data_IF_819152805619
#
_entry.id   IF_819152805619
#
_cell.length_a   1.000
_cell.length_b   1.000
_cell.length_c   1.000
_cell.angle_alpha   90.00
_cell.angle_beta   90.00
_cell.angle_gamma   90.00
#
_symmetry.space_group_name_H-M   'P 1'
#
loop_
_entity.id
_entity.type
_entity.pdbx_description
1 polymer ?
#
# COMPACT_ATOMS: atom_id res chain seq x y z
N UNK A 1 1.21 -5.67 -31.51
CA UNK A 1 1.40 -6.88 -30.55
C UNK A 1 1.99 -7.10 -29.17
N UNK A 2 3.11 -5.80 -29.26
CA UNK A 2 3.26 -6.33 -27.65
C UNK A 2 1.97 -5.42 -26.37
N UNK A 3 1.36 -4.72 -26.94
CA UNK A 3 0.41 -4.15 -25.82
C UNK A 3 -1.05 -5.66 -25.62
N UNK A 4 -0.81 -6.36 -26.95
CA UNK A 4 -2.46 -6.95 -26.90
C UNK A 4 -1.45 -8.06 -25.86
N UNK A 5 -0.63 -8.33 -26.16
CA UNK A 5 -0.03 -9.77 -25.57
C UNK A 5 0.09 -8.85 -23.75
N UNK A 6 0.59 -7.79 -23.52
CA UNK A 6 0.77 -7.15 -22.25
C UNK A 6 -0.55 -7.28 -21.68
N UNK A 7 -2.01 -6.93 -22.69
CA UNK A 7 -3.60 -6.95 -21.75
C UNK A 7 -3.85 -7.87 -21.73
N UNK A 8 -3.56 -9.47 -22.54
CA UNK A 8 -4.06 -10.45 -22.35
C UNK A 8 -2.98 -11.13 -20.64
N UNK A 9 -1.49 -10.88 -20.33
CA UNK A 9 -0.96 -10.92 -19.38
C UNK A 9 -1.38 -10.31 -18.17
N UNK A 10 -2.05 -9.39 -17.63
CA UNK A 10 -3.12 -8.79 -17.37
C UNK A 10 -4.09 -9.22 -16.80
N UNK A 11 -4.81 -9.93 -17.64
CA UNK A 11 -6.49 -11.00 -17.71
C UNK A 11 -5.99 -11.97 -17.04
N UNK A 12 -5.03 -13.05 -17.37
CA UNK A 12 -4.57 -14.33 -16.63
C UNK A 12 -4.08 -13.89 -15.92
N UNK A 13 -3.57 -12.64 -15.09
CA UNK A 13 -3.32 -12.33 -13.53
C UNK A 13 -4.38 -12.44 -12.94
N UNK A 14 -5.47 -11.81 -13.34
CA UNK A 14 -6.75 -11.54 -12.76
C UNK A 14 -7.61 -12.82 -12.73
N UNK A 15 -7.49 -13.79 -13.83
CA UNK A 15 -7.78 -15.06 -13.36
C UNK A 15 -7.18 -16.00 -12.38
N UNK A 16 -5.82 -16.07 -12.42
CA UNK A 16 -5.28 -16.54 -11.11
C UNK A 16 -5.27 -16.20 -9.88
N UNK A 17 -5.46 -14.50 -9.82
CA UNK A 17 -5.97 -13.73 -8.43
C UNK A 17 -7.41 -14.62 -7.90
N UNK A 18 -8.38 -14.27 -9.15
CA UNK A 18 -9.39 -15.11 -8.45
C UNK A 18 -9.62 -16.51 -8.10
N UNK A 19 -8.69 -17.47 -8.84
CA UNK A 19 -8.85 -18.67 -7.84
C UNK A 19 -7.56 -18.55 -6.70
N UNK A 20 -6.64 -18.10 -6.51
CA UNK A 20 -6.01 -17.95 -5.12
C UNK A 20 -6.84 -17.44 -4.19
N UNK A 21 -7.80 -16.15 -4.21
CA UNK A 21 -8.69 -15.40 -3.47
C UNK A 21 -9.67 -16.84 -3.14
N UNK A 22 -10.29 -17.86 -4.03
CA UNK A 22 -11.19 -18.97 -3.65
C UNK A 22 -10.50 -20.11 -3.14
N UNK A 23 -10.07 -20.81 -4.09
CA UNK A 23 -9.86 -21.95 -3.95
C UNK A 23 -9.19 -22.35 -2.62
N UNK A 24 -7.89 -21.44 -2.28
CA UNK A 24 -6.76 -21.70 -0.75
C UNK A 24 -7.81 -21.73 0.11
N UNK A 25 -8.73 -20.82 -0.18
CA UNK A 25 -10.12 -20.45 0.98
C UNK A 25 -11.25 -21.30 1.25
N UNK A 26 -11.22 -22.49 0.55
CA UNK A 26 -12.16 -22.87 0.31
C UNK A 26 -11.42 -24.57 0.93
N UNK A 27 -10.18 -24.61 0.79
CA UNK A 27 -9.37 -25.76 1.08
C UNK A 27 -9.39 -25.62 2.58
N UNK A 28 -9.05 -24.68 3.25
CA UNK A 28 -8.78 -24.37 4.68
C UNK A 28 -9.82 -24.51 5.23
N UNK A 29 -11.32 -24.55 4.66
CA UNK A 29 -12.71 -24.53 5.47
C UNK A 29 -13.05 -26.24 5.28
N UNK A 30 -12.75 -26.76 4.17
CA UNK A 30 -12.62 -28.41 4.09
C UNK A 30 -11.61 -29.35 4.28
N UNK A 31 -11.12 -28.52 5.08
CA UNK A 31 -9.44 -29.65 5.27
C UNK A 31 -8.62 -30.17 4.19
N UNK A 32 -8.80 -29.81 2.94
CA UNK A 32 -8.13 -29.92 1.62
C UNK A 32 -7.33 -29.07 1.34
N UNK A 33 -6.23 -30.41 1.92
CA UNK A 33 -4.31 -29.71 1.28
C UNK A 33 -4.25 -29.21 -0.26
N UNK A 34 -4.65 -30.04 -1.16
CA UNK A 34 -4.48 -29.83 -2.46
C UNK A 34 -4.91 -28.44 -3.07
N UNK A 35 -6.18 -28.20 -2.51
CA UNK A 35 -6.87 -26.86 -2.25
C UNK A 35 -6.27 -25.67 -1.79
N UNK A 36 -5.32 -25.82 -0.99
CA UNK A 36 -4.71 -24.86 -0.21
C UNK A 36 -3.18 -24.83 -0.78
N UNK A 37 -2.41 -25.76 -1.18
CA UNK A 37 -1.56 -25.47 -2.38
C UNK A 37 -1.31 -24.66 -3.69
N UNK A 38 -2.96 -24.94 -4.06
CA UNK A 38 -3.27 -24.33 -4.99
C UNK A 38 -2.72 -22.15 -5.03
N UNK A 39 -2.52 -21.79 -3.94
CA UNK A 39 -1.92 -20.71 -3.36
C UNK A 39 -0.94 -20.40 -4.03
N UNK A 40 0.41 -21.28 -3.53
CA UNK A 40 1.40 -21.17 -4.10
C UNK A 40 1.69 -21.10 -5.32
N UNK A 41 1.48 -21.72 -6.33
CA UNK A 41 1.33 -21.80 -7.98
C UNK A 41 0.47 -20.56 -8.46
N UNK A 42 -0.59 -19.60 -7.39
CA UNK A 42 -1.43 -19.18 -8.22
C UNK A 42 -0.69 -17.52 -8.54
N UNK A 43 0.09 -17.45 -6.88
CA UNK A 43 1.02 -16.50 -6.72
C UNK A 43 2.01 -16.42 -7.96
N UNK A 44 2.93 -17.79 -7.72
CA UNK A 44 3.98 -17.65 -9.29
C UNK A 44 3.29 -17.36 -10.38
N UNK A 45 2.11 -17.96 -10.94
CA UNK A 45 1.50 -17.44 -11.59
C UNK A 45 1.41 -15.93 -12.27
N UNK A 46 0.21 -15.25 -11.43
CA UNK A 46 0.34 -14.21 -11.03
C UNK A 46 1.63 -13.05 -11.55
N UNK A 47 3.02 -13.55 -10.46
CA UNK A 47 4.26 -13.00 -10.41
C UNK A 47 4.79 -13.15 -12.43
N UNK A 48 4.37 -14.21 -13.05
CA UNK A 48 5.20 -14.37 -14.32
C UNK A 48 4.32 -13.77 -15.51
N UNK A 49 2.76 -13.18 -15.60
CA UNK A 49 2.14 -12.28 -16.25
C UNK A 49 2.35 -11.20 -15.58
N UNK A 50 2.52 -10.52 -14.52
CA UNK A 50 3.00 -9.41 -14.47
C UNK A 50 4.07 -8.98 -14.73
N UNK A 51 5.25 -9.49 -14.76
CA UNK A 51 6.35 -9.93 -15.27
C UNK A 51 6.27 -9.52 -17.04
N UNK A 52 5.41 -10.53 -17.33
CA UNK A 52 5.44 -10.25 -18.74
C UNK A 52 5.08 -9.02 -18.97
N UNK A 53 3.42 -8.53 -18.62
CA UNK A 53 2.82 -7.57 -19.16
C UNK A 53 3.80 -6.01 -18.48
N UNK A 54 4.65 -6.21 -17.37
CA UNK A 54 5.88 -4.74 -17.40
C UNK A 54 6.74 -4.99 -18.50
N UNK A 55 7.16 -5.95 -18.87
CA UNK A 55 7.93 -6.42 -19.92
C UNK A 55 7.47 -5.81 -21.29
N UNK A 56 6.03 -6.19 -21.61
CA UNK A 56 5.49 -5.49 -22.44
C UNK A 56 5.25 -4.17 -23.26
N UNK A 57 4.81 -3.49 -21.51
CA UNK A 57 5.11 -2.00 -21.52
C UNK A 57 6.44 -1.05 -21.63
N UNK A 58 7.41 -1.75 -20.80
CA UNK A 58 8.99 -1.53 -21.50
C UNK A 58 8.81 -1.52 -23.02
N UNK A 59 8.79 -2.35 -23.17
CA UNK A 59 8.74 -2.72 -25.08
C UNK A 59 8.58 -1.62 -25.86
N UNK A 60 7.09 -1.12 -25.78
CA UNK A 60 6.17 -0.22 -26.32
C UNK A 60 6.91 0.65 -26.15
N UNK A 61 7.72 1.25 -25.03
CA UNK A 61 8.09 2.63 -24.32
C UNK A 61 9.45 2.84 -25.44
N UNK A 62 10.59 1.69 -25.43
CA UNK A 62 12.07 1.85 -25.97
C UNK A 62 11.84 1.61 -27.13
N UNK A 63 10.13 0.83 -27.73
CA UNK A 63 10.13 1.10 -29.16
C UNK A 63 9.22 2.20 -30.12
N UNK A 64 8.96 3.15 -29.04
CA UNK A 64 8.17 4.50 -29.47
C UNK A 64 6.91 3.91 -29.96
N UNK A 65 6.72 2.85 -29.45
CA UNK A 65 5.05 2.38 -30.38
C UNK A 65 3.86 3.61 -29.51
N UNK A 66 3.71 4.78 -30.23
CA UNK A 66 2.36 5.69 -29.92
C UNK A 66 1.10 5.63 -30.24
N UNK A 67 1.33 3.94 -30.85
CA UNK A 67 0.10 3.86 -31.20
C UNK A 67 -0.69 3.48 -29.55
N UNK A 68 -0.29 2.86 -28.66
CA UNK A 68 -0.87 3.00 -27.34
C UNK A 68 -0.75 4.41 -26.98
N UNK A 69 -1.96 4.21 -26.31
CA UNK A 69 -2.19 5.55 -25.67
C UNK A 69 -0.98 6.02 -24.23
N UNK A 70 -0.66 5.10 -23.80
CA UNK A 70 -0.20 5.27 -22.19
C UNK A 70 1.22 5.96 -22.81
N UNK A 71 1.94 5.04 -24.08
CA UNK A 71 3.15 5.67 -24.76
C UNK A 71 3.38 6.57 -25.08
N UNK A 72 2.36 7.19 -26.08
CA UNK A 72 1.99 8.70 -26.36
C UNK A 72 2.16 9.55 -25.50
N UNK A 73 1.06 9.69 -24.11
CA UNK A 73 0.95 10.41 -23.47
C UNK A 73 2.23 10.86 -22.27
N UNK A 74 3.16 9.79 -22.90
CA UNK A 74 4.38 9.42 -21.39
C UNK A 74 5.75 9.76 -21.89
N UNK A 75 6.22 9.72 -23.01
CA UNK A 75 7.33 9.62 -24.00
C UNK A 75 7.17 10.14 -25.20
N UNK A 76 8.45 10.39 -25.71
CA UNK A 76 8.99 11.04 -26.98
C UNK A 76 9.78 9.94 -27.47
N UNK A 77 10.24 10.68 -28.98
CA UNK A 77 11.43 10.08 -29.60
C UNK A 77 12.74 10.53 -29.19
N UNK A 78 12.69 11.79 -28.63
CA UNK A 78 14.50 12.33 -27.92
C UNK A 78 14.43 12.27 -26.62
N UNK A 79 13.29 11.85 -25.78
CA UNK A 79 13.55 11.19 -24.24
C UNK A 79 14.67 10.05 -24.40
N UNK A 80 15.64 10.42 -23.00
CA UNK A 80 16.20 9.42 -23.04
C UNK A 80 16.10 7.83 -22.59
N UNK A 81 16.67 6.95 -23.13
CA UNK A 81 16.10 5.22 -23.02
C UNK A 81 15.84 5.21 -21.24
N UNK A 82 17.07 5.96 -20.29
CA UNK A 82 16.80 5.52 -18.96
C UNK A 82 15.32 5.88 -18.73
N UNK A 83 14.45 7.52 -19.02
CA UNK A 83 13.59 7.81 -18.62
C UNK A 83 12.29 7.29 -19.27
N UNK A 84 12.57 6.38 -20.76
CA UNK A 84 11.77 5.71 -21.51
C UNK A 84 11.13 4.62 -20.27
N UNK A 85 12.13 4.30 -19.50
CA UNK A 85 11.93 2.78 -18.38
C UNK A 85 11.08 3.53 -17.77
N UNK A 86 11.60 4.95 -16.84
CA UNK A 86 11.09 4.93 -15.71
C UNK A 86 9.69 5.89 -15.95
N UNK A 87 9.67 6.15 -17.08
CA UNK A 87 8.11 6.47 -17.78
C UNK A 87 6.98 5.52 -17.94
N UNK A 88 7.53 4.32 -17.69
CA UNK A 88 6.57 3.37 -17.17
C UNK A 88 5.51 3.59 -15.75
N UNK A 89 6.23 4.52 -14.96
CA UNK A 89 5.34 4.83 -13.15
C UNK A 89 5.46 6.37 -13.55
N UNK A 90 5.87 7.27 -14.73
CA UNK A 90 5.42 8.46 -14.71
C UNK A 90 4.29 9.35 -14.75
N UNK A 91 2.84 7.79 -15.10
CA UNK A 91 1.57 8.06 -15.65
C UNK A 91 0.75 7.23 -14.53
N UNK A 92 -0.48 7.63 -14.49
CA UNK A 92 -1.40 6.73 -13.85
C UNK A 92 -1.32 5.34 -14.29
N UNK A 93 -1.97 5.12 -15.24
CA UNK A 93 -2.11 3.52 -15.71
C UNK A 93 -0.91 2.42 -15.16
N UNK A 94 0.49 3.28 -15.78
CA UNK A 94 1.82 2.31 -15.29
C UNK A 94 2.02 2.18 -14.44
N UNK A 95 2.01 3.25 -13.38
CA UNK A 95 2.19 3.52 -12.13
C UNK A 95 1.16 2.32 -11.05
N UNK A 96 0.27 1.91 -11.69
CA UNK A 96 -0.77 0.87 -11.34
C UNK A 96 -0.30 -0.64 -11.57
N UNK A 97 0.56 -0.51 -12.72
CA UNK A 97 0.90 -1.62 -13.25
C UNK A 97 2.40 -2.28 -12.29
N UNK A 98 2.59 -1.31 -12.35
CA UNK A 98 3.90 -1.07 -11.51
C UNK A 98 3.98 -1.80 -9.57
N UNK A 99 2.78 -0.68 -8.74
CA UNK A 99 2.14 -1.45 -7.80
C UNK A 99 2.22 -2.77 -7.81
N UNK A 100 1.31 -3.27 -9.12
CA UNK A 100 0.32 -4.65 -8.60
C UNK A 100 1.41 -5.74 -8.98
N UNK A 101 2.33 -5.54 -9.90
CA UNK A 101 3.72 -6.29 -10.32
C UNK A 101 4.47 -6.53 -8.85
N UNK A 102 4.68 -5.01 -7.65
CA UNK A 102 5.38 -5.29 -6.57
C UNK A 102 4.12 -5.90 -5.92
N UNK A 103 3.03 -5.71 -5.99
CA UNK A 103 2.51 -6.90 -5.09
C UNK A 103 2.39 -7.97 -5.06
N UNK A 104 2.64 -8.46 -6.11
CA UNK A 104 2.93 -9.99 -6.87
C UNK A 104 4.26 -10.44 -5.94
N UNK A 105 5.76 -9.35 -6.01
CA UNK A 105 6.23 -9.62 -5.07
C UNK A 105 6.19 -10.51 -4.42
N UNK A 106 5.54 -9.65 -3.40
CA UNK A 106 5.24 -10.09 -2.03
C UNK A 106 4.41 -10.88 -1.81
N UNK A 107 3.77 -11.65 -3.06
CA UNK A 107 2.77 -12.65 -2.58
C UNK A 107 3.67 -13.69 -3.12
N UNK A 108 4.75 -14.13 -4.10
CA UNK A 108 5.83 -14.99 -4.16
C UNK A 108 6.37 -15.05 -2.75
N UNK A 109 7.22 -13.74 -2.64
CA UNK A 109 7.84 -13.53 -1.12
C UNK A 109 7.60 -14.24 -0.15
N UNK A 110 5.77 -14.20 0.32
CA UNK A 110 5.15 -14.98 1.50
C UNK A 110 5.32 -16.42 0.99
N UNK A 111 4.94 -16.20 -0.11
CA UNK A 111 4.86 -17.96 -0.84
C UNK A 111 5.83 -19.22 -0.50
N UNK A 112 7.30 -18.43 -0.93
CA UNK A 112 8.41 -18.98 -0.53
C UNK A 112 8.83 -18.86 0.47
N UNK A 113 9.32 -17.69 1.35
CA UNK A 113 9.57 -17.55 2.86
C UNK A 113 8.79 -17.97 4.03
N UNK A 114 7.51 -18.21 3.45
CA UNK A 114 6.44 -19.04 4.96
C UNK A 114 6.63 -20.57 4.97
N UNK A 115 7.61 -21.28 4.85
CA UNK A 115 7.44 -22.91 4.76
C UNK A 115 7.22 -23.29 6.41
N UNK A 116 7.80 -22.04 7.05
CA UNK A 116 7.80 -22.65 8.77
C UNK A 116 6.57 -22.50 9.64
N UNK A 117 5.49 -21.91 8.58
CA UNK A 117 4.58 -21.23 8.88
C UNK A 117 3.33 -22.58 8.83
N UNK A 118 2.18 -22.66 8.87
CA UNK A 118 1.50 -23.92 9.38
C UNK A 118 0.13 -23.57 7.39
N UNK A 119 0.65 -25.17 6.67
CA UNK A 119 -0.34 -24.61 5.22
C UNK A 119 -1.45 -23.93 5.16
N UNK A 120 -2.65 -23.89 6.20
CA UNK A 120 -3.78 -23.34 6.60
C UNK A 120 -3.56 -21.96 6.67
N UNK A 121 -2.56 -21.19 7.52
CA UNK A 121 -2.80 -20.63 7.78
C UNK A 121 -2.15 -19.33 6.55
N UNK A 122 -1.17 -20.04 5.60
CA UNK A 122 -0.28 -19.41 4.53
C UNK A 122 -1.17 -19.80 3.96
N UNK A 123 -2.24 -20.49 2.87
CA UNK A 123 -3.36 -20.36 2.52
C UNK A 123 -4.44 -19.13 2.31
N UNK A 124 -4.61 -19.12 3.93
CA UNK A 124 -5.70 -17.83 3.99
C UNK A 124 -4.86 -16.52 3.90
N UNK A 125 -3.40 -16.31 4.14
CA UNK A 125 -2.66 -15.17 4.00
C UNK A 125 -2.64 -14.88 2.56
N UNK A 126 -2.59 -15.96 1.82
CA UNK A 126 -2.17 -15.61 0.20
C UNK A 126 -3.34 -15.71 -0.54
N UNK A 127 -4.70 -15.78 0.00
CA UNK A 127 -6.13 -16.12 -0.29
C UNK A 127 -6.44 -14.63 0.17
N UNK A 128 -5.96 -13.97 1.24
CA UNK A 128 -6.54 -12.57 1.00
C UNK A 128 -5.62 -11.61 0.55
N UNK A 129 -4.49 -11.85 0.16
CA UNK A 129 -3.69 -11.38 -1.00
C UNK A 129 -4.33 -11.17 -2.02
N UNK A 130 -5.07 -12.40 -2.83
CA UNK A 130 -5.24 -12.30 -3.82
C UNK A 130 -6.78 -11.95 -3.84
N UNK A 131 -7.61 -11.70 -3.03
CA UNK A 131 -8.59 -10.78 -2.74
C UNK A 131 -7.86 -9.43 -3.17
N UNK A 132 -7.41 -8.85 -2.61
CA UNK A 132 -6.11 -7.51 -2.64
C UNK A 132 -5.77 -7.35 -4.35
N UNK A 133 -5.41 -8.22 -5.14
CA UNK A 133 -4.40 -8.21 -6.25
C UNK A 133 -5.89 -8.60 -7.11
N UNK A 134 -7.40 -9.29 -6.86
CA UNK A 134 -8.45 -9.02 -8.04
C UNK A 134 -8.75 -7.55 -7.93
N UNK A 135 -9.01 -6.77 -7.20
CA UNK A 135 -9.21 -5.36 -6.16
C UNK A 135 -8.26 -4.45 -7.33
N UNK A 136 -7.05 -4.86 -7.25
CA UNK A 136 -6.27 -3.87 -8.21
C UNK A 136 -6.30 -4.46 -9.57
N UNK A 137 -5.96 -5.45 -10.36
CA UNK A 137 -6.36 -5.76 -11.32
C UNK A 137 -7.63 -5.70 -12.18
N UNK A 138 -8.99 -5.52 -11.49
CA UNK A 138 -10.54 -4.60 -12.11
C UNK A 138 -10.00 -3.50 -12.11
N UNK A 139 -9.34 -2.88 -11.16
CA UNK A 139 -9.19 -1.48 -11.46
C UNK A 139 -8.26 -0.79 -12.66
N UNK A 140 -7.12 -1.84 -12.75
CA UNK A 140 -6.49 -1.86 -14.18
C UNK A 140 -7.60 -1.97 -15.22
N UNK A 141 -7.95 -2.94 -14.96
CA UNK A 141 -8.70 -3.28 -16.59
C UNK A 141 -9.66 -1.89 -16.76
N UNK A 142 -10.59 -2.22 -16.35
CA UNK A 142 -11.70 -1.17 -16.07
C UNK A 142 -11.32 0.70 -16.06
N UNK A 143 -10.69 0.54 -15.52
CA UNK A 143 -10.84 2.40 -15.73
C UNK A 143 -8.81 3.06 -15.79
N UNK A 144 -8.07 1.87 -15.79
CA UNK A 144 -6.77 2.60 -16.40
C UNK A 144 -5.99 1.44 -16.57
N UNK A 145 -6.17 0.74 -17.79
CA UNK A 145 -5.39 -0.33 -18.47
C UNK A 145 -4.17 1.33 -19.55
N UNK A 146 -2.79 0.21 -19.22
CA UNK A 146 -2.06 0.73 -19.53
C UNK A 146 -1.59 0.40 -21.27
N UNK A 147 -2.36 -0.76 -21.67
CA UNK A 147 -2.48 -1.01 -22.66
C UNK A 147 -3.60 -0.86 -23.71
N UNK A 148 -3.97 0.14 -23.68
CA UNK A 148 -5.26 0.76 -24.71
C UNK A 148 -4.93 1.83 -25.78
N UNK A 149 -5.09 1.43 -26.98
CA UNK A 149 -4.79 1.75 -27.79
C UNK A 149 -5.49 3.08 -28.67
N UNK A 150 -4.86 4.01 -29.54
CA UNK A 150 -5.26 5.57 -30.05
C UNK A 150 -5.94 4.48 -31.41
N UNK A 151 -6.96 5.06 -32.22
CA UNK A 151 -7.58 4.84 -33.47
C UNK A 151 -6.37 5.20 -34.28
N UNK A 152 -5.54 6.63 -34.08
CA UNK A 152 -4.70 6.91 -35.04
C UNK A 152 -3.33 7.37 -34.30
N UNK A 153 -2.67 6.95 -34.47
CA UNK A 153 -0.81 7.13 -33.49
C UNK A 153 -0.74 8.35 -34.46
N UNK A 154 0.05 9.10 -32.82
CA UNK A 154 0.81 10.53 -33.26
C UNK A 154 2.03 9.79 -33.99
N UNK A 155 2.65 10.79 -35.15
CA UNK A 155 4.12 10.78 -35.41
C UNK A 155 4.87 10.79 -34.30
N UNK A 156 5.49 11.55 -33.42
CA UNK A 156 5.58 11.28 -31.78
C UNK A 156 4.96 11.59 -30.57
N UNK A 157 5.37 11.40 -29.09
CA UNK A 157 4.53 11.50 -28.14
C UNK A 157 4.45 12.75 -27.63
N UNK A 158 3.71 12.48 -26.35
CA UNK A 158 3.84 14.39 -25.75
C UNK A 158 4.96 14.09 -24.72
N UNK A 159 5.93 13.46 -24.93
CA UNK A 159 6.96 13.54 -23.55
C UNK A 159 6.75 13.37 -22.11
N UNK A 160 7.95 12.73 -21.43
CA UNK A 160 7.58 13.23 -20.21
C UNK A 160 7.85 13.94 -19.59
N UNK A 161 7.03 14.07 -18.46
CA UNK A 161 7.32 15.67 -17.76
C UNK A 161 8.59 16.04 -17.19
N UNK A 162 8.93 17.50 -17.61
CA UNK A 162 10.64 17.87 -16.97
C UNK A 162 10.82 17.24 -15.80
N UNK A 163 9.99 17.86 -14.64
CA UNK A 163 10.18 17.14 -13.58
C UNK A 163 10.65 16.02 -13.06
N UNK A 164 9.90 15.14 -13.61
CA UNK A 164 9.85 13.79 -13.67
C UNK A 164 11.25 12.85 -14.55
N UNK A 165 11.99 13.88 -14.97
CA UNK A 165 13.17 13.43 -15.95
C UNK A 165 14.91 14.31 -14.79
N UNK A 166 13.74 12.91 -13.73
CA UNK A 166 15.48 13.32 -12.84
C UNK A 166 15.39 11.84 -11.95
N UNK A 167 16.78 11.70 -11.33
CA UNK A 167 17.16 10.35 -10.84
C UNK A 167 16.04 10.17 -9.66
N UNK A 168 15.44 10.65 -8.79
CA UNK A 168 14.73 11.03 -8.00
C UNK A 168 13.41 9.73 -8.26
N UNK A 169 12.99 10.01 -9.64
CA UNK A 169 11.57 9.43 -10.50
C UNK A 169 12.41 8.00 -10.78
N UNK A 170 13.62 7.63 -10.82
CA UNK A 170 14.20 6.26 -10.96
C UNK A 170 13.99 5.10 -10.02
N UNK A 171 14.50 6.35 -8.78
CA UNK A 171 14.45 5.15 -7.26
C UNK A 171 13.03 5.65 -6.36
N UNK A 172 12.77 6.71 -6.28
CA UNK A 172 11.36 7.28 -5.06
C UNK A 172 10.34 6.19 -5.18
N UNK A 173 9.67 6.19 -6.80
CA UNK A 173 7.97 5.47 -6.62
C UNK A 173 7.84 4.12 -6.40
N UNK A 174 9.03 3.56 -7.01
CA UNK A 174 9.86 1.75 -7.26
C UNK A 174 9.55 1.20 -5.28
N UNK A 175 10.46 2.08 -4.48
CA UNK A 175 10.77 2.41 -3.14
C UNK A 175 9.56 2.60 -1.83
N UNK A 176 8.86 3.14 -2.53
CA UNK A 176 7.41 3.88 -2.00
C UNK A 176 6.30 2.54 -2.37
N UNK A 177 6.24 2.28 -3.04
CA UNK A 177 5.19 0.99 -3.76
C UNK A 177 5.44 -0.14 -3.02
N UNK A 178 6.79 -0.62 -3.12
CA UNK A 178 7.46 -1.83 -1.98
C UNK A 178 6.78 -1.32 -0.45
N UNK A 179 6.80 -0.69 -0.03
CA UNK A 179 6.67 -0.04 1.52
C UNK A 179 5.34 -0.26 1.57
N UNK A 180 4.61 0.72 0.55
CA UNK A 180 2.76 0.27 0.21
C UNK A 180 1.95 -0.96 0.18
N UNK A 181 3.17 -1.79 -0.64
CA UNK A 181 2.42 -3.10 -0.88
C UNK A 181 2.87 -4.25 0.12
N UNK A 182 3.57 -3.84 0.87
CA UNK A 182 4.11 -4.47 2.20
C UNK A 182 3.14 -4.53 3.40
N UNK A 183 2.80 -3.58 3.63
CA UNK A 183 1.78 -3.58 4.67
C UNK A 183 0.57 -4.20 4.30
N UNK A 184 0.49 -4.50 3.42
CA UNK A 184 -1.12 -5.90 2.58
C UNK A 184 -0.36 -7.37 3.20
N UNK A 185 0.44 -7.37 3.67
CA UNK A 185 1.22 -8.63 4.39
C UNK A 185 0.26 -8.76 5.61
N UNK A 186 0.72 -7.84 6.63
CA UNK A 186 0.22 -7.61 7.65
C UNK A 186 -0.93 -7.92 8.05
N UNK A 187 -1.75 -7.39 6.95
CA UNK A 187 -3.04 -7.29 6.86
C UNK A 187 -3.53 -8.53 6.55
N UNK A 188 -2.74 -9.20 5.59
CA UNK A 188 -3.39 -10.11 5.23
C UNK A 188 -3.35 -11.62 6.28
N UNK A 189 -1.98 -11.48 6.95
CA UNK A 189 -2.15 -12.12 8.44
C UNK A 189 -3.30 -11.46 9.50
N UNK A 190 -3.49 -10.56 9.88
CA UNK A 190 -4.65 -10.10 10.80
C UNK A 190 -5.93 -10.80 10.33
N UNK A 191 -6.42 -10.63 9.03
CA UNK A 191 -7.54 -11.12 8.74
C UNK A 191 -7.70 -13.07 8.25
N UNK A 192 -6.48 -13.24 8.27
CA UNK A 192 -6.19 -14.81 8.46
C UNK A 192 -6.33 -15.53 9.66
N UNK A 193 -5.61 -14.55 10.88
CA UNK A 193 -6.08 -14.94 12.05
C UNK A 193 -7.01 -14.29 12.56
N UNK A 194 -7.97 -13.64 11.70
CA UNK A 194 -9.54 -13.14 12.28
C UNK A 194 -10.24 -14.43 11.65
N UNK A 195 -10.13 -15.41 10.73
CA UNK A 195 -10.94 -15.72 9.66
C UNK A 195 -10.32 -17.60 10.67
N UNK A 196 -9.32 -17.94 10.73
CA UNK A 196 -9.29 -18.81 11.83
C UNK A 196 -9.41 -18.97 13.55
N UNK A 197 -9.31 -18.03 13.93
CA UNK A 197 -9.78 -17.38 15.36
C UNK A 197 -8.21 -17.65 15.90
N UNK A 198 -7.57 -18.10 15.39
CA UNK A 198 -5.44 -18.09 16.21
C UNK A 198 -5.29 -16.97 16.29
N UNK A 199 -5.32 -16.59 17.45
CA UNK A 199 -4.90 -15.32 17.87
C UNK A 199 -3.70 -15.56 19.13
N UNK A 200 -2.65 -16.45 18.77
CA UNK A 200 -1.57 -16.84 19.69
C UNK A 200 -0.81 -15.97 18.76
N UNK A 201 0.84 -16.13 20.38
CA UNK A 201 2.00 -15.22 20.10
C UNK A 201 2.40 -15.76 18.47
N UNK A 202 2.34 -16.77 18.14
CA UNK A 202 2.92 -17.48 16.69
C UNK A 202 2.58 -16.31 15.45
N UNK A 203 1.40 -16.30 15.60
CA UNK A 203 0.48 -15.03 14.47
C UNK A 203 1.46 -13.95 14.67
N UNK A 204 1.59 -13.04 15.76
CA UNK A 204 2.65 -11.38 15.67
C UNK A 204 4.22 -12.25 15.39
N UNK A 205 4.54 -13.14 15.66
CA UNK A 205 5.83 -13.39 15.27
C UNK A 205 6.14 -13.84 13.56
N UNK A 206 4.80 -14.16 12.74
CA UNK A 206 4.84 -14.62 11.63
C UNK A 206 4.46 -13.25 10.86
N UNK A 207 4.15 -12.46 11.44
CA UNK A 207 3.63 -10.97 10.67
C UNK A 207 4.60 -9.98 10.82
N UNK A 208 5.43 -10.74 11.94
CA UNK A 208 6.63 -8.99 12.38
C UNK A 208 8.14 -8.56 11.16
N UNK A 209 8.52 -9.77 10.54
CA UNK A 209 9.54 -10.01 9.75
C UNK A 209 9.05 -9.00 8.67
N UNK A 210 7.60 -9.39 8.03
CA UNK A 210 6.96 -8.37 6.90
C UNK A 210 7.06 -6.94 7.04
N UNK A 211 6.57 -6.71 8.09
CA UNK A 211 5.52 -5.29 8.78
C UNK A 211 6.88 -4.72 8.63
N UNK A 212 8.53 -5.23 9.44
CA UNK A 212 9.55 -4.20 9.62
C UNK A 212 10.11 -3.99 8.26
N UNK A 213 9.92 -5.02 7.17
CA UNK A 213 10.46 -4.84 5.53
C UNK A 213 9.61 -3.77 5.13
N UNK A 214 8.30 -3.79 5.43
CA UNK A 214 7.53 -3.29 4.34
C UNK A 214 7.88 -1.79 5.00
N UNK A 215 8.14 -1.49 6.29
CA UNK A 215 8.20 -0.14 7.28
C UNK A 215 9.66 0.30 6.62
N UNK A 216 10.78 -0.86 6.14
CA UNK A 216 12.09 -0.15 6.39
C UNK A 216 11.76 0.50 4.61
N UNK A 217 11.05 -0.21 3.58
CA UNK A 217 11.10 0.71 2.03
C UNK A 217 10.44 1.78 2.57
N UNK A 218 9.14 1.68 3.20
CA UNK A 218 8.22 2.87 3.08
C UNK A 218 8.99 4.09 3.51
N UNK A 219 9.82 3.59 4.59
CA UNK A 219 10.74 4.97 4.90
C UNK A 219 12.04 5.44 4.02
N UNK A 220 12.60 4.49 3.56
CA UNK A 220 13.48 4.97 2.57
C UNK A 220 12.62 5.57 1.47
N UNK A 221 11.38 4.92 0.93
CA UNK A 221 10.83 5.69 -0.18
C UNK A 221 10.43 7.09 0.07
N UNK A 222 9.89 7.32 1.29
CA UNK A 222 9.69 8.66 1.99
C UNK A 222 10.79 9.85 2.29
N UNK A 223 11.91 9.45 2.44
CA UNK A 223 13.55 10.22 2.56
C UNK A 223 13.27 10.66 0.90
N UNK A 224 13.56 9.58 -0.03
CA UNK A 224 13.79 9.91 -0.97
C UNK A 224 13.00 10.60 -1.83
N UNK A 225 11.75 11.01 -1.37
CA UNK A 225 10.49 11.77 -1.80
C UNK A 225 10.93 13.48 -1.48
N UNK A 226 11.11 12.92 -0.48
CA UNK A 226 11.56 14.20 0.40
C UNK A 226 13.03 14.93 -0.16
N UNK A 227 14.03 14.55 -0.33
CA UNK A 227 14.69 14.69 -1.17
C UNK A 227 15.38 14.99 -2.90
N UNK A 228 13.75 14.23 -3.05
CA UNK A 228 13.64 14.96 -4.58
C UNK A 228 13.17 15.83 -4.74
N UNK A 229 11.85 16.29 -3.54
CA UNK A 229 11.02 17.52 -3.28
C UNK A 229 12.32 18.59 -3.17
N UNK A 230 13.20 18.10 -1.97
CA UNK A 230 14.09 19.79 -2.17
C UNK A 230 15.00 20.18 -3.20
N UNK A 231 14.84 19.28 -4.21
CA UNK A 231 16.09 19.89 -5.34
C UNK A 231 15.10 20.66 -6.61
N UNK A 232 14.00 19.76 -6.52
CA UNK A 232 13.10 19.61 -8.01
C UNK A 232 11.95 20.57 -7.87
N UNK A 233 11.30 20.54 -6.61
CA UNK A 233 10.40 21.92 -6.49
C UNK A 233 10.87 23.15 -6.51
N UNK A 234 11.93 23.20 -5.57
CA UNK A 234 11.95 24.59 -5.27
C UNK A 234 11.43 25.50 -4.49
N UNK A 235 11.24 24.50 -3.17
CA UNK A 235 10.18 25.31 -2.45
C UNK A 235 11.16 25.50 -0.84
N UNK A 236 12.59 25.09 -1.09
CA UNK A 236 13.14 25.21 0.35
C UNK A 236 13.45 24.59 1.27
N UNK A 237 12.88 23.48 0.97
CA UNK A 237 12.16 22.29 2.77
C UNK A 237 12.76 20.66 1.68
N UNK A 238 12.72 20.12 2.65
CA UNK A 238 12.02 18.79 3.00
C UNK A 238 10.91 17.76 2.88
N UNK A 239 10.30 18.69 3.39
CA UNK A 239 8.83 18.30 3.80
C UNK A 239 7.57 19.48 4.19
N UNK A 240 6.32 19.50 3.18
CA UNK A 240 5.57 20.50 3.22
C UNK A 240 4.33 20.38 3.87
N UNK A 241 3.74 19.21 3.88
CA UNK A 241 2.70 18.80 4.44
C UNK A 241 1.80 18.58 3.28
N UNK A 242 2.24 18.46 2.27
CA UNK A 242 1.36 18.23 0.61
C UNK A 242 0.61 16.45 1.05
N UNK A 243 -0.73 17.03 0.63
CA UNK A 243 -1.78 16.21 0.64
C UNK A 243 -1.19 14.89 0.19
N UNK A 244 -0.52 14.46 -1.02
CA UNK A 244 0.31 13.06 -1.30
C UNK A 244 1.27 12.77 -0.18
N UNK A 245 1.91 13.66 0.26
CA UNK A 245 3.29 13.63 1.12
C UNK A 245 2.82 12.96 2.52
N UNK A 246 1.35 13.73 3.05
CA UNK A 246 0.64 13.15 4.59
C UNK A 246 0.07 11.29 3.81
N UNK A 247 -0.74 11.47 2.99
CA UNK A 247 -0.78 10.43 2.09
C UNK A 247 0.03 8.88 2.64
N UNK A 248 1.42 9.24 2.22
CA UNK A 248 2.50 8.19 2.76
C UNK A 248 2.77 8.00 3.89
N UNK A 249 2.88 8.78 4.72
CA UNK A 249 2.80 9.37 5.98
C UNK A 249 2.14 8.66 6.96
N UNK A 250 0.96 8.81 7.33
CA UNK A 250 -0.07 8.20 7.61
C UNK A 250 0.19 6.77 8.20
N UNK A 251 0.16 5.62 6.77
CA UNK A 251 1.08 3.99 7.17
C UNK A 251 2.02 4.52 7.64
N UNK A 252 2.74 5.07 7.21
CA UNK A 252 4.26 4.73 7.97
C UNK A 252 4.24 4.66 10.02
N UNK A 253 3.39 5.92 10.24
CA UNK A 253 2.98 6.02 11.86
C UNK A 253 2.02 4.95 12.14
N UNK A 254 1.28 4.34 11.39
CA UNK A 254 0.28 2.95 11.97
C UNK A 254 1.43 2.52 12.22
N UNK A 255 2.37 1.82 10.83
CA UNK A 255 3.03 0.60 11.42
C UNK A 255 4.16 0.81 11.84
N UNK A 256 4.70 2.02 12.41
CA UNK A 256 5.75 1.92 13.68
C UNK A 256 4.81 1.57 14.74
N UNK A 257 3.62 1.98 15.32
CA UNK A 257 2.74 1.55 16.12
C UNK A 257 2.25 0.09 16.18
N UNK A 258 2.30 -0.52 14.68
CA UNK A 258 1.86 -2.11 14.51
C UNK A 258 3.27 -2.65 15.13
N UNK A 259 4.85 -2.32 14.76
CA UNK A 259 5.85 -2.77 14.57
C UNK A 259 5.76 -2.79 16.44
N UNK A 260 5.36 -1.76 17.27
CA UNK A 260 5.57 -1.72 18.38
C UNK A 260 4.13 -3.28 19.60
N UNK A 261 3.82 -2.97 18.43
CA UNK A 261 2.49 -4.14 18.83
C UNK A 261 2.84 -5.26 18.68
N UNK A 262 3.53 -5.39 18.13
CA UNK A 262 3.70 -6.94 17.23
C UNK A 262 4.56 -7.51 18.17
N UNK A 263 5.68 -6.70 18.80
CA UNK A 263 6.83 -6.68 19.67
C UNK A 263 6.24 -7.11 21.04
N UNK A 264 5.20 -6.69 21.46
CA UNK A 264 4.25 -6.89 22.85
C UNK A 264 3.44 -8.05 22.71
N UNK A 265 2.98 -8.12 21.05
CA UNK A 265 2.03 -9.24 21.22
C UNK A 265 2.70 -10.53 21.10
N UNK A 266 3.94 -10.89 20.73
CA UNK A 266 5.00 -12.22 20.44
C UNK A 266 5.17 -12.41 21.52
N UNK A 267 5.91 -11.54 22.43
CA UNK A 267 6.72 -11.68 24.02
C UNK A 267 5.61 -11.53 25.02
N UNK A 268 4.52 -11.19 25.11
CA UNK A 268 3.79 -11.30 26.10
C UNK A 268 2.38 -11.56 25.77
N UNK A 269 2.01 -11.70 24.77
CA UNK A 269 1.22 -12.64 24.47
C UNK A 269 -0.50 -11.20 24.51
N UNK A 270 0.15 -9.71 24.81
CA UNK A 270 -0.83 -8.52 25.23
C UNK A 270 -0.91 -8.07 23.72
N UNK A 271 -1.78 -6.89 23.72
CA UNK A 271 -2.14 -6.16 22.63
C UNK A 271 -2.94 -6.61 21.18
N UNK A 272 -3.44 -7.68 21.15
CA UNK A 272 -3.46 -8.57 20.15
C UNK A 272 -4.97 -7.83 19.69
N UNK A 273 -5.53 -7.59 20.24
CA UNK A 273 -6.91 -6.82 19.45
C UNK A 273 -6.29 -5.41 18.87
N UNK A 274 -5.34 -4.17 19.46
CA UNK A 274 -5.20 -3.39 19.43
C UNK A 274 -3.70 -3.91 17.90
N UNK A 275 -3.12 -5.08 18.39
CA UNK A 275 -2.66 -5.08 16.80
C UNK A 275 -3.05 -5.65 15.74
N UNK A 276 -4.20 -6.27 15.91
CA UNK A 276 -4.98 -6.43 14.42
C UNK A 276 -5.25 -5.21 13.77
N UNK A 277 -6.11 -4.70 14.97
CA UNK A 277 -6.44 -3.10 14.57
C UNK A 277 -5.54 -2.28 13.64
N UNK A 278 -3.96 -2.21 14.33
CA UNK A 278 -3.10 -1.23 13.61
C UNK A 278 -2.75 -2.07 12.14
N UNK A 279 -3.24 -3.08 11.93
CA UNK A 279 -2.58 -3.91 10.84
C UNK A 279 -3.49 -3.82 9.58
N UNK A 280 -4.56 -3.92 10.14
CA UNK A 280 -5.78 -3.15 9.34
C UNK A 280 -5.95 -1.70 8.56
N UNK A 281 -5.41 -0.75 10.23
CA UNK A 281 -5.28 0.63 9.98
C UNK A 281 -4.00 0.83 9.01
N UNK A 282 -2.85 0.49 9.30
CA UNK A 282 -1.82 0.44 7.94
C UNK A 282 -2.45 0.39 6.56
N UNK A 283 -2.99 -0.86 6.25
CA UNK A 283 -2.95 -0.92 5.04
C UNK A 283 -4.12 -0.46 4.74
N UNK A 284 -5.64 0.01 5.32
CA UNK A 284 -6.19 0.89 5.08
C UNK A 284 -5.88 2.08 4.30
N UNK A 285 -4.62 2.67 5.67
CA UNK A 285 -4.69 3.91 5.06
C UNK A 285 -3.71 3.88 3.71
N UNK A 286 -2.65 2.97 3.43
CA UNK A 286 -2.46 2.64 2.33
C UNK A 286 -3.06 2.92 0.99
N UNK A 287 -4.10 2.28 1.34
CA UNK A 287 -5.27 2.50 0.11
C UNK A 287 -5.87 3.57 0.15
N UNK A 288 -6.20 4.32 0.66
CA UNK A 288 -6.63 5.72 1.26
C UNK A 288 -5.63 6.99 0.02
N UNK A 289 -4.48 6.50 0.56
CA UNK A 289 -3.50 7.38 0.50
C UNK A 289 -3.30 7.08 -1.15
N UNK A 290 -3.57 5.54 -2.00
CA UNK A 290 -4.01 5.55 -3.60
C UNK A 290 -5.48 6.33 -3.32
N UNK A 291 -6.30 6.38 -3.10
CA UNK A 291 -7.46 7.05 -3.54
C UNK A 291 -7.52 8.82 -3.47
N UNK A 292 -6.43 9.23 -2.70
CA UNK A 292 -5.99 10.52 -2.26
C UNK A 292 -5.23 11.23 -3.64
N UNK A 293 -4.21 10.09 -3.64
CA UNK A 293 -3.46 10.63 -5.26
C UNK A 293 -4.23 10.09 -6.68
N UNK A 294 -5.09 8.80 -6.83
CA UNK A 294 -5.19 8.86 -8.02
C UNK A 294 -6.22 9.05 -8.58
N UNK A 295 -7.43 9.77 -7.61
CA UNK A 295 -8.66 9.85 -7.98
C UNK A 295 -8.98 11.52 -8.62
N UNK A 296 -7.78 12.47 -8.22
CA UNK A 296 -7.50 13.48 -8.86
C UNK A 296 -8.09 14.24 -8.02
N UNK A 297 -9.33 14.59 -6.89
CA UNK A 297 -9.92 15.11 -5.58
C UNK A 297 -8.91 15.98 -5.15
N UNK A 298 -7.93 15.56 -4.93
CA UNK A 298 -6.62 16.45 -3.94
C UNK A 298 -6.12 17.49 -4.58
N UNK A 299 -6.06 18.77 -4.65
CA UNK A 299 -4.70 19.71 -5.25
C UNK A 299 -4.03 19.93 -4.91
N UNK A 300 -2.68 18.82 -5.59
CA UNK A 300 -1.45 18.03 -5.02
C UNK A 300 -0.44 18.60 -6.26
N UNK A 301 1.03 18.57 -6.65
CA UNK A 301 1.62 18.68 -7.69
C UNK A 301 2.26 17.34 -7.78
N UNK A 302 1.73 16.19 -7.17
CA UNK A 302 1.40 14.67 -6.99
C UNK A 302 0.22 13.88 -7.87
N UNK A 303 -0.57 15.33 -7.58
CA UNK A 303 -2.23 14.59 -8.30
C UNK A 303 -1.86 14.06 -9.83
N UNK A 304 -3.14 13.42 -10.05
CA UNK A 304 -3.08 13.13 -11.42
C UNK A 304 -4.61 13.95 -11.79
N UNK A 305 -4.99 13.71 -12.86
CA UNK A 305 -5.84 14.23 -13.43
C UNK A 305 -7.30 13.74 -12.83
N UNK A 306 -8.13 14.52 -12.17
CA UNK A 306 -9.45 13.93 -11.57
C UNK A 306 -10.25 13.15 -12.60
N UNK A 307 -10.71 12.12 -12.42
CA UNK A 307 -11.54 11.10 -12.96
C UNK A 307 -12.34 10.62 -11.72
N UNK A 308 -13.45 10.65 -12.25
CA UNK A 308 -14.74 10.14 -10.95
C UNK A 308 -15.09 8.61 -11.26
N UNK A 309 -15.19 8.36 -12.25
CA UNK A 309 -14.91 6.59 -12.20
C UNK A 309 -13.87 5.83 -11.64
N UNK A 310 -12.44 6.45 -11.75
CA UNK A 310 -11.26 5.88 -10.84
C UNK A 310 -11.75 6.05 -9.74
N UNK A 311 -12.15 7.36 -8.89
CA UNK A 311 -12.58 7.59 -7.96
C UNK A 311 -13.56 6.92 -7.01
N UNK A 312 -14.53 6.52 -7.82
CA UNK A 312 -15.64 5.85 -7.60
C UNK A 312 -15.40 4.37 -7.22
N UNK A 313 -14.43 3.57 -8.05
CA UNK A 313 -14.06 2.22 -7.76
C UNK A 313 -13.42 2.17 -6.67
N UNK A 314 -12.47 3.00 -6.23
CA UNK A 314 -11.46 3.21 -5.16
C UNK A 314 -11.91 3.35 -3.74
N UNK A 315 -13.35 4.41 -3.88
CA UNK A 315 -14.32 4.16 -3.07
C UNK A 315 -15.13 2.94 -2.22
N UNK A 316 -15.71 2.25 -3.60
CA UNK A 316 -16.37 1.22 -3.10
C UNK A 316 -14.90 0.08 -2.59
N UNK A 317 -13.90 -0.27 -3.63
CA UNK A 317 -13.04 -1.08 -2.92
C UNK A 317 -12.43 -0.41 -1.36
N UNK A 318 -12.14 0.90 -1.06
CA UNK A 318 -12.12 1.28 0.70
C UNK A 318 -13.38 0.65 1.15
N UNK A 319 -14.51 0.33 0.86
CA UNK A 319 -15.45 0.70 1.68
C UNK A 319 -15.73 -1.16 1.91
N UNK A 320 -15.50 -1.85 0.74
CA UNK A 320 -15.16 -3.35 1.38
C UNK A 320 -14.09 -3.94 1.65
N UNK A 321 -13.00 -3.04 1.60
CA UNK A 321 -12.03 -3.83 2.37
C UNK A 321 -11.83 -3.39 4.03
N UNK A 322 -11.76 -2.20 4.28
CA UNK A 322 -12.03 -1.55 5.43
C UNK A 322 -13.23 -2.26 6.38
N UNK A 323 -14.06 -1.84 5.66
CA UNK A 323 -15.80 -2.18 6.39
C UNK A 323 -16.04 -3.42 6.33
N UNK A 324 -15.30 -4.69 5.39
CA UNK A 324 -15.52 -6.12 5.89
C UNK A 324 -14.33 -6.03 6.99
N UNK A 325 -13.01 -5.70 6.79
CA UNK A 325 -12.41 -6.17 8.26
C UNK A 325 -12.63 -5.56 9.63
N UNK A 326 -13.56 -4.33 9.60
CA UNK A 326 -13.76 -3.97 11.01
C UNK A 326 -15.37 -5.07 11.43
N UNK A 327 -15.81 -5.10 10.13
CA UNK A 327 -16.94 -6.07 10.41
C UNK A 327 -16.19 -7.58 11.00
N UNK A 328 -15.75 -8.15 10.12
CA UNK A 328 -15.21 -9.57 10.64
C UNK A 328 -13.95 -9.00 12.36
N UNK A 329 -13.80 -7.92 12.34
CA UNK A 329 -12.79 -7.61 13.25
C UNK A 329 -13.90 -7.88 14.85
N UNK A 330 -14.84 -6.73 14.61
CA UNK A 330 -16.18 -6.59 15.63
C UNK A 330 -17.22 -7.90 15.84
N UNK A 331 -17.03 -8.81 14.78
CA UNK A 331 -17.65 -10.12 15.34
C UNK A 331 -16.65 -11.04 16.32
N UNK A 332 -15.40 -11.11 15.71
CA UNK A 332 -14.31 -12.16 16.56
C UNK A 332 -14.07 -11.16 17.50
N UNK A 333 -13.95 -9.98 18.20
CA UNK A 333 -13.60 -9.60 18.75
C UNK A 333 -13.64 -10.01 20.26
N UNK A 334 -15.20 -10.56 20.69
CA UNK A 334 -15.24 -11.32 21.75
C UNK A 334 -14.54 -12.46 22.39
N UNK A 335 -13.79 -13.40 20.94
CA UNK A 335 -13.08 -14.46 21.19
C UNK A 335 -11.43 -14.15 21.64
N UNK A 336 -11.47 -12.78 21.16
CA UNK A 336 -9.45 -12.27 21.54
C UNK A 336 -9.63 -12.08 22.99
N UNK A 337 -8.79 -13.23 23.92
CA UNK A 337 -8.49 -13.19 24.90
C UNK A 337 -7.55 -12.07 25.28
N UNK A 338 -7.75 -10.96 26.31
CA UNK A 338 -7.31 -9.97 26.93
C UNK A 338 -5.92 -9.40 26.84
N UNK A 339 -5.32 -10.98 27.51
CA UNK A 339 -3.93 -11.07 27.59
C UNK A 339 -4.03 -10.80 29.15
N UNK A 340 -2.78 -10.69 29.88
CA UNK A 340 -2.59 -10.24 31.59
C UNK A 340 -2.28 -9.37 31.63
N UNK A 341 -2.79 -8.35 33.01
CA UNK A 341 -2.55 -6.80 33.37
C UNK A 341 -0.99 -7.02 33.45
N UNK A 342 -1.02 -5.63 33.00
CA UNK A 342 0.54 -5.10 33.02
C UNK A 342 0.41 -3.68 34.01
N UNK A 343 1.99 -3.30 34.87
CA UNK A 343 1.48 -2.89 35.94
C UNK A 343 1.75 -0.97 35.33
N UNK A 344 1.47 -0.29 35.87
CA UNK A 344 1.82 1.31 34.98
C UNK A 344 2.90 2.03 35.01
N UNK A 345 3.13 1.80 35.78
CA UNK A 345 5.22 1.81 35.76
C UNK A 345 5.93 0.81 35.06
N UNK A 346 5.45 0.03 33.38
CA UNK A 346 6.03 -1.27 33.39
C UNK A 346 6.34 -0.51 31.35
N UNK A 347 7.23 -1.11 31.17
CA UNK A 347 7.45 -1.11 29.75
C UNK A 347 6.42 -0.85 28.65
N UNK A 348 5.02 -1.76 28.78
CA UNK A 348 4.51 -2.48 28.12
C UNK A 348 3.47 -1.43 27.89
N UNK A 349 3.45 -0.10 29.08
CA UNK A 349 2.52 1.04 29.31
C UNK A 349 2.97 1.73 28.31
N UNK A 350 4.49 2.07 28.46
CA UNK A 350 5.04 2.78 27.71
C UNK A 350 5.42 3.04 26.31
N UNK A 351 4.87 1.51 25.78
CA UNK A 351 4.79 1.36 24.67
C UNK A 351 3.37 1.60 24.07
N UNK A 352 2.67 1.11 24.70
CA UNK A 352 1.23 1.16 24.66
C UNK A 352 0.34 3.19 24.40
N UNK A 353 1.53 4.05 25.84
CA UNK A 353 1.05 5.06 25.27
C UNK A 353 1.73 5.80 24.03
N UNK A 354 3.00 5.16 23.72
CA UNK A 354 3.38 5.66 22.26
C UNK A 354 2.74 5.37 21.32
N UNK A 355 2.31 3.81 21.14
CA UNK A 355 1.25 3.67 20.00
C UNK A 355 0.16 4.78 19.97
N UNK A 356 -0.30 5.03 21.20
CA UNK A 356 -1.42 5.83 21.08
C UNK A 356 -1.14 7.20 20.79
N UNK A 357 -0.01 7.53 20.85
CA UNK A 357 0.31 9.20 20.30
C UNK A 357 0.44 9.02 19.01
N UNK A 358 1.16 7.94 18.38
CA UNK A 358 1.30 7.55 17.35
C UNK A 358 0.20 7.31 16.15
N UNK A 359 -0.93 6.41 17.23
CA UNK A 359 -2.24 6.93 16.92
C UNK A 359 -3.08 8.06 16.20
N UNK A 360 -2.81 8.84 17.59
CA UNK A 360 -3.30 10.24 17.52
C UNK A 360 -2.87 11.38 16.26
N UNK A 361 -1.53 11.40 15.87
CA UNK A 361 -1.10 11.81 15.20
C UNK A 361 -1.26 11.46 13.49
N UNK A 362 -1.91 10.00 13.51
CA UNK A 362 -1.84 9.41 12.47
C UNK A 362 -3.18 10.11 11.98
N UNK A 363 -4.22 10.22 13.26
CA UNK A 363 -5.69 10.88 13.09
C UNK A 363 -5.87 12.29 12.94
N UNK A 364 -4.54 12.66 13.28
CA UNK A 364 -4.28 14.58 13.31
C UNK A 364 -3.92 14.63 12.09
N UNK A 365 -3.09 14.15 11.16
CA UNK A 365 -2.83 13.66 9.52
C UNK A 365 -3.67 14.06 8.67
N UNK A 366 -4.48 13.14 9.18
CA UNK A 366 -5.71 12.54 8.20
C UNK A 366 -6.83 13.16 8.42
N UNK A 367 -6.76 13.84 9.20
CA UNK A 367 -7.75 15.03 10.05
C UNK A 367 -8.16 15.95 8.91
N UNK A 368 -6.81 16.28 9.07
CA UNK A 368 -6.38 17.62 8.12
C UNK A 368 -5.90 17.79 7.23
N UNK A 369 -5.47 16.70 6.56
CA UNK A 369 -5.54 16.15 5.20
C UNK A 369 -6.91 15.97 4.18
N UNK A 370 -7.84 15.10 4.84
CA UNK A 370 -9.49 15.53 4.57
C UNK A 370 -10.38 16.49 5.08
N UNK A 371 -9.69 17.50 5.70
CA UNK A 371 -11.14 18.52 5.90
C UNK A 371 -11.27 19.41 4.88
N UNK A 372 -10.22 19.79 4.26
CA UNK A 372 -10.60 20.67 2.75
C UNK A 372 -11.50 19.97 2.38
N UNK A 373 -11.71 18.65 2.00
CA UNK A 373 -12.27 17.92 0.97
C UNK A 373 -13.78 17.56 1.53
N UNK A 374 -13.71 17.42 2.83
CA UNK A 374 -15.17 17.46 3.66
C UNK A 374 -15.88 18.61 3.92
N UNK A 375 -15.24 19.67 3.96
CA UNK A 375 -15.88 21.01 3.11
C UNK A 375 -16.21 21.31 2.08
N UNK A 376 -15.41 21.11 1.65
CA UNK A 376 -15.92 21.45 -0.46
C UNK A 376 -17.31 20.45 -0.33
N UNK A 377 -17.00 18.95 -0.26
CA UNK A 377 -17.83 18.17 -0.61
C UNK A 377 -19.77 18.71 0.40
N UNK A 378 -19.55 18.66 1.36
CA UNK A 378 -20.31 19.61 2.39
C UNK A 378 -21.05 20.65 1.95
N UNK A 379 -20.48 21.50 0.80
CA UNK A 379 -20.55 22.94 0.30
C UNK A 379 -20.64 24.03 1.41
N UNK A 380 -19.21 23.78 2.53
CA UNK A 380 -19.39 24.49 3.62
C UNK A 380 -18.47 25.70 3.45
N UNK A 381 -17.91 25.63 2.00
CA UNK A 381 -16.63 26.58 1.82
C UNK A 381 -15.41 25.92 1.79
N UNK A 382 -14.72 26.47 1.28
CA UNK A 382 -12.93 26.40 0.57
C UNK A 382 -12.18 26.61 1.62
N UNK A 383 -11.30 25.40 2.52
CA UNK A 383 -10.42 26.08 3.81
C UNK A 383 -9.29 25.39 3.20
N UNK A 384 -8.09 25.67 3.63
CA UNK A 384 -6.91 25.01 3.64
C UNK A 384 -6.27 24.92 4.83
N UNK A 385 -5.89 23.57 5.28
CA UNK A 385 -5.06 23.13 5.90
C UNK A 385 -3.65 22.59 5.97
N UNK A 386 -2.74 23.88 6.31
CA UNK A 386 -1.30 23.55 6.07
C UNK A 386 -0.35 23.48 7.34
N UNK A 387 0.78 23.71 6.52
CA UNK A 387 2.33 23.27 7.90
C UNK A 387 2.07 24.03 9.39
N UNK A 388 1.29 25.10 9.88
CA UNK A 388 0.99 25.63 10.87
C UNK A 388 0.20 24.77 11.35
N UNK A 389 -0.50 23.82 11.26
CA UNK A 389 -1.66 23.01 11.95
C UNK A 389 -0.81 21.42 12.00
N UNK A 390 -0.09 21.01 11.23
CA UNK A 390 0.85 19.83 11.36
C UNK A 390 1.62 20.23 12.28
N UNK A 391 2.47 21.57 11.96
CA UNK A 391 3.92 21.89 12.79
C UNK A 391 3.47 21.65 14.36
N UNK A 392 2.01 22.61 14.62
CA UNK A 392 1.92 23.27 16.25
C UNK A 392 1.82 21.60 16.50
N UNK A 393 0.68 20.49 16.26
CA UNK A 393 0.57 18.83 16.61
C UNK A 393 1.63 18.72 16.86
N UNK A 394 2.50 17.92 16.10
CA UNK A 394 3.68 17.68 15.85
C UNK A 394 4.73 18.00 17.34
N UNK A 395 4.99 19.19 16.90
CA UNK A 395 5.91 19.94 18.39
C UNK A 395 5.57 19.84 19.46
N UNK A 396 4.14 19.08 19.85
CA UNK A 396 3.42 18.88 20.90
C UNK A 396 4.42 17.24 21.30
N UNK A 397 3.87 16.36 20.56
CA UNK A 397 3.49 14.92 20.29
C UNK A 397 4.81 14.53 20.53
N UNK A 398 5.46 14.91 19.29
CA UNK A 398 6.79 14.04 19.15
C UNK A 398 7.73 13.78 20.11
N UNK A 399 8.08 15.12 20.65
CA UNK A 399 8.82 14.64 22.01
C UNK A 399 8.83 13.85 22.83
N UNK A 400 7.35 13.67 23.34
CA UNK A 400 6.56 12.83 24.58
C UNK A 400 7.02 11.62 24.51
N UNK A 401 6.42 11.01 22.68
CA UNK A 401 6.80 10.22 22.04
C UNK A 401 8.33 9.17 22.22
N UNK A 402 9.19 9.96 21.90
CA UNK A 402 10.26 10.26 21.78
C UNK A 402 10.65 9.92 23.11
N UNK A 403 10.98 10.35 24.08
CA UNK A 403 11.25 10.69 25.62
C UNK A 403 11.00 9.12 25.78
N UNK A 404 9.52 8.49 25.26
CA UNK A 404 9.16 6.95 26.07
C UNK A 404 9.78 5.56 25.61
N UNK A 405 10.09 6.05 24.20
CA UNK A 405 10.80 5.10 23.88
C UNK A 405 12.50 5.10 24.10
N UNK A 406 13.28 6.02 24.43
CA UNK A 406 14.59 6.72 24.87
C UNK A 406 15.29 6.40 26.20
N UNK A 407 14.04 6.23 27.37
CA UNK A 407 14.37 6.10 28.54
C UNK A 407 14.59 5.04 28.74
N UNK A 408 16.06 4.73 29.71
CA UNK A 408 16.70 3.47 29.80
C UNK A 408 15.65 2.69 30.90
N UNK A 409 14.71 1.82 30.41
CA UNK A 409 14.48 0.87 31.41
C UNK A 409 15.42 -0.05 32.30
N UNK A 410 15.90 0.61 33.29
CA UNK A 410 16.81 -0.10 33.98
C UNK A 410 15.74 -1.64 34.62
N UNK A 411 15.63 -2.79 34.12
CA UNK A 411 15.19 -4.18 34.62
C UNK A 411 15.52 -3.88 36.14
#
# INVERSE_FOLDING_TARGET
MSAELGQLAVILALVLALVQATLPLLGTFNGNARLMHVAHTTAWGQFIFLTLAIACLAHAMLSNDFSVRYVANTSSIALPEIYKITAIWGGHEGALLLWTFIFSIWCIAVSTFSKSIPLDMTARVLAVMGMVAVGFLLFMLLTSSPFERLAVAPADGNDLNPLLQDPGMIIHPPMLYVGYSGFSVAFAFAIAALLSGRFDAAWARWSRPWTTVAWIFLTLGISLGSWWAYHELGWGGWWFWDPVENASFMPWLAGTALIHSLAVAEKRGSFKSWTILLAISAFSLSLLGTFLVRSGVLTSVHSFANDPARGLFILMFLLLFIGGSLALFAWRAPGINRGSHFELASKETALLLNNLFLAALTAIVLFGTLAPLIYDALNLGKISVGFPWFNLMFVFITPVSYTHLTLPTKA
#
